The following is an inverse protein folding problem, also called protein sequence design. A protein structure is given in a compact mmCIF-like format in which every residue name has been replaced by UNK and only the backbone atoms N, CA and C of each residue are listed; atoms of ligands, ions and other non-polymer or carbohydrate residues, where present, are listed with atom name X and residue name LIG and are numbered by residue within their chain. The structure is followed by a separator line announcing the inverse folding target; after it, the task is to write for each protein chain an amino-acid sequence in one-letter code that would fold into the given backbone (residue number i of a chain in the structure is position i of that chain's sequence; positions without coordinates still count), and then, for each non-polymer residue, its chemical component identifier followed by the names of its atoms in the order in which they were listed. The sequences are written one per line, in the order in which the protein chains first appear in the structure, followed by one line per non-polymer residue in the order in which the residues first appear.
data_IF_814057078230
#
_entry.id   IF_814057078230
#
_cell.length_a   1.000
_cell.length_b   1.000
_cell.length_c   1.000
_cell.angle_alpha   90.00
_cell.angle_beta   90.00
_cell.angle_gamma   90.00
#
_symmetry.space_group_name_H-M   'P 1'
#
loop_
_entity.id
_entity.type
_entity.pdbx_description
1 polymer ?
#
# COMPACT_ATOMS: atom_id res chain seq x y z
N UNK A 1 -3.76 9.07 -17.77
CA UNK A 1 -3.16 8.92 -16.52
C UNK A 1 -2.15 8.14 -15.86
N UNK A 2 -1.38 8.04 -14.79
CA UNK A 2 -0.20 7.64 -13.94
C UNK A 2 -0.74 7.34 -12.78
N UNK A 3 -0.78 5.96 -12.38
CA UNK A 3 -1.08 5.49 -11.27
C UNK A 3 0.02 4.99 -10.16
N UNK A 4 0.23 5.23 -8.99
CA UNK A 4 1.02 4.35 -8.37
C UNK A 4 0.82 3.82 -6.63
N UNK A 5 0.86 2.72 -6.89
CA UNK A 5 0.45 1.86 -5.68
C UNK A 5 1.90 1.88 -4.78
N UNK A 6 2.11 2.69 -4.07
CA UNK A 6 3.61 2.15 -2.72
C UNK A 6 2.97 0.83 -1.52
N UNK A 7 3.49 0.12 -1.50
CA UNK A 7 3.22 -1.01 -0.56
C UNK A 7 4.59 -1.55 0.32
N UNK A 8 4.24 -1.30 1.67
CA UNK A 8 5.17 -1.29 2.56
C UNK A 8 5.51 -3.06 2.46
N UNK A 9 6.37 -3.44 3.46
CA UNK A 9 7.51 -4.52 3.68
C UNK A 9 6.10 -5.83 4.59
N UNK A 10 6.52 -6.74 4.54
CA UNK A 10 6.44 -7.83 5.96
C UNK A 10 6.34 -6.96 7.30
N UNK A 11 5.47 -7.46 8.19
CA UNK A 11 5.62 -6.48 9.73
C UNK A 11 5.44 -5.15 9.37
N UNK A 12 5.55 -4.73 8.55
CA UNK A 12 5.81 -3.17 8.18
C UNK A 12 4.08 -2.25 8.00
N UNK A 13 4.56 -1.10 7.86
CA UNK A 13 3.36 -0.41 7.90
C UNK A 13 3.76 1.10 6.54
N UNK A 14 2.95 1.80 6.35
CA UNK A 14 2.74 2.46 5.37
C UNK A 14 3.72 3.91 5.18
N UNK A 15 4.08 4.04 6.59
CA UNK A 15 5.05 4.76 7.14
C UNK A 15 6.64 4.41 6.31
N UNK A 16 6.63 3.26 5.85
CA UNK A 16 8.33 2.87 5.59
C UNK A 16 8.31 3.17 4.26
N UNK A 17 7.47 3.78 3.76
CA UNK A 17 7.21 3.88 1.68
C UNK A 17 6.58 6.14 1.91
N UNK A 18 5.93 5.97 2.92
CA UNK A 18 5.71 7.87 3.01
C UNK A 18 6.49 8.39 2.78
N UNK A 19 7.98 8.79 2.76
CA UNK A 19 8.71 9.62 2.24
C UNK A 19 8.64 9.41 0.64
N UNK A 20 8.22 8.67 -0.29
CA UNK A 20 8.75 8.02 -1.24
C UNK A 20 7.15 8.30 -1.78
N UNK A 21 6.26 7.59 -1.19
CA UNK A 21 4.77 8.49 -1.67
C UNK A 21 4.74 9.77 -1.51
N UNK A 22 5.18 10.42 -0.50
CA UNK A 22 5.32 12.04 -0.74
C UNK A 22 5.98 12.48 -1.65
N UNK A 23 6.83 12.26 -2.38
CA UNK A 23 8.06 13.06 -3.05
C UNK A 23 7.32 12.76 -4.37
N UNK A 24 6.99 11.78 -4.76
CA UNK A 24 5.87 11.23 -5.83
C UNK A 24 4.58 12.30 -6.22
N UNK A 25 3.85 12.15 -4.57
CA UNK A 25 2.71 12.74 -5.02
C UNK A 25 2.95 15.09 -4.78
N UNK A 26 4.20 15.56 -4.58
CA UNK A 26 4.70 16.31 -4.52
C UNK A 26 5.26 17.05 -6.27
N UNK A 27 5.85 15.93 -7.01
CA UNK A 27 6.40 16.28 -7.60
C UNK A 27 5.71 15.68 -9.31
N UNK A 28 4.61 15.17 -9.22
CA UNK A 28 3.78 14.65 -10.60
C UNK A 28 2.28 14.53 -10.36
N UNK A 29 1.59 14.45 -11.36
CA UNK A 29 0.20 14.23 -11.58
C UNK A 29 -0.58 13.44 -11.15
N UNK A 30 0.25 12.76 -10.48
CA UNK A 30 0.23 10.82 -10.51
C UNK A 30 -0.87 11.22 -9.45
N UNK A 31 -1.92 9.55 -9.44
CA UNK A 31 -2.79 8.91 -8.31
C UNK A 31 -1.95 8.63 -8.10
N UNK A 32 -1.17 9.02 -6.41
CA UNK A 32 -0.33 7.73 -5.57
C UNK A 32 -1.51 7.08 -4.65
N UNK A 33 -1.48 5.71 -3.97
CA UNK A 33 -2.17 5.03 -3.51
C UNK A 33 -0.90 4.25 -1.90
N UNK A 34 -1.42 4.79 -1.03
CA UNK A 34 -0.24 3.65 0.06
C UNK A 34 -1.44 2.66 1.04
N UNK A 35 -1.64 1.77 0.54
CA UNK A 35 -2.38 0.71 1.52
C UNK A 35 -1.90 0.58 2.32
N UNK A 36 -3.01 0.02 3.86
CA UNK A 36 -2.47 -0.46 4.90
C UNK A 36 -2.51 -2.20 4.16
N UNK A 37 -2.05 -3.25 4.49
CA UNK A 37 -1.97 -4.77 4.10
C UNK A 37 -2.81 -5.37 5.22
N UNK A 38 -3.68 -6.32 4.62
CA UNK A 38 -4.19 -7.07 6.05
C UNK A 38 -3.81 -7.37 7.03
N UNK A 39 -3.99 -7.41 8.28
CA UNK A 39 -3.12 -7.57 9.65
C UNK A 39 -2.19 -7.18 9.82
N UNK A 40 -1.68 -5.48 9.20
CA UNK A 40 -0.60 -4.88 9.10
C UNK A 40 -1.08 -3.64 9.69
N UNK A 41 -0.29 -2.37 9.80
CA UNK A 41 -0.72 -1.49 10.86
C UNK A 41 0.34 -1.18 11.98
N UNK A 42 -0.56 -0.10 12.90
CA UNK A 42 -0.18 0.41 14.29
C UNK A 42 0.38 -0.96 14.98
N UNK A 43 -0.98 -2.09 14.53
CA UNK A 43 -1.01 -3.39 15.96
C UNK A 43 -0.89 -4.30 14.69
N UNK A 44 -0.36 -5.28 14.83
CA UNK A 44 0.18 -6.39 14.17
C UNK A 44 -1.21 -7.70 14.23
N UNK A 45 -1.84 -8.01 13.14
CA UNK A 45 -2.47 -8.96 13.37
C UNK A 45 -2.44 -9.98 12.27
N UNK A 46 -1.17 -10.74 12.41
CA UNK A 46 -1.02 -11.60 10.96
C UNK A 46 -1.68 -12.66 11.35
N UNK A 47 -1.72 -13.18 12.41
CA UNK A 47 -2.12 -15.06 12.45
C UNK A 47 -3.22 -15.16 11.37
N UNK A 48 -3.54 -15.76 10.60
CA UNK A 48 -4.44 -16.98 9.40
C UNK A 48 -4.66 -16.13 8.13
N UNK A 49 -4.10 -14.78 8.24
CA UNK A 49 -3.46 -14.09 7.04
C UNK A 49 -2.55 -14.33 6.01
N UNK A 50 -2.94 -15.00 4.58
CA UNK A 50 -1.38 -15.61 4.07
C UNK A 50 -1.37 -14.53 2.84
N UNK A 51 -0.63 -15.15 2.04
CA UNK A 51 0.12 -14.09 1.00
C UNK A 51 -1.04 -13.79 0.07
N UNK A 52 -2.12 -14.61 -0.37
CA UNK A 52 -3.07 -14.35 -1.25
C UNK A 52 -3.98 -13.18 -1.00
N UNK A 53 -4.23 -13.20 0.60
CA UNK A 53 -5.26 -11.99 0.78
C UNK A 53 -4.87 -10.63 0.81
N UNK A 54 -3.18 -10.38 0.50
CA UNK A 54 -2.54 -9.42 0.86
C UNK A 54 -2.38 -8.99 -0.92
N UNK A 55 -2.16 -10.17 -1.70
CA UNK A 55 -2.03 -9.81 -3.42
C UNK A 55 -3.16 -9.29 -3.57
N UNK A 56 -4.22 -10.17 -3.73
CA UNK A 56 -5.83 -9.61 -3.75
C UNK A 56 -6.47 -8.04 -3.22
N UNK A 57 -5.66 -8.12 -1.88
CA UNK A 57 -6.45 -6.87 -1.37
C UNK A 57 -5.30 -5.53 -2.22
N UNK A 58 -4.06 -5.73 -2.61
CA UNK A 58 -3.37 -4.70 -3.50
C UNK A 58 -3.54 -4.77 -5.02
N UNK A 59 -3.93 -5.89 -5.64
CA UNK A 59 -4.87 -5.32 -6.79
C UNK A 59 -6.43 -4.87 -6.62
N UNK A 60 -6.97 -4.79 -5.99
CA UNK A 60 -8.48 -4.51 -5.76
C UNK A 60 -8.14 -2.88 -5.26
N UNK A 61 -6.57 -2.71 -4.64
CA UNK A 61 -6.49 -1.41 -4.64
C UNK A 61 -5.99 -0.93 -5.81
N UNK A 62 -5.22 -1.31 -6.65
CA UNK A 62 -4.49 -0.87 -8.05
C UNK A 62 -6.05 -0.72 -9.15
N UNK A 63 -6.86 -1.20 -8.73
CA UNK A 63 -8.33 -1.06 -9.64
C UNK A 63 -9.29 0.05 -9.01
N UNK A 64 -9.65 0.29 -7.63
CA UNK A 64 -10.12 1.04 -7.07
C UNK A 64 -9.49 2.91 -7.31
N UNK A 65 -8.20 2.94 -7.25
CA UNK A 65 -7.56 3.95 -7.26
C UNK A 65 -7.26 4.67 -9.04
N UNK A 66 -7.76 3.33 -9.79
CA UNK A 66 -7.58 4.22 -11.31
C UNK A 66 -8.91 5.54 -11.62
#
# INVERSE_FOLDING_TARGET
MIGCLCLHGFTGAPYEVEPLANYLSNHTDWKVAVPTLPGHGEQLSLRGIKKNDWIGYAEAQSLSNC
#
